data_IF_302592356844
#
_entry.id   IF_302592356844
#
_cell.length_a   1.000
_cell.length_b   1.000
_cell.length_c   1.000
_cell.angle_alpha   90.00
_cell.angle_beta   90.00
_cell.angle_gamma   90.00
#
_symmetry.space_group_name_H-M   'P 1'
#
loop_
_entity.id
_entity.type
_entity.pdbx_description
1 polymer ?
#
# COMPACT_ATOMS: atom_id res chain seq x y z
N UNK A 1 11.42 2.82 -14.00
CA UNK A 1 11.30 2.71 -13.32
C UNK A 1 10.62 1.67 -13.48
N UNK A 2 10.74 2.13 -13.14
CA UNK A 2 10.41 0.96 -12.45
C UNK A 2 10.14 0.35 -12.40
N UNK A 3 9.22 -0.16 -12.63
CA UNK A 3 9.08 -1.14 -12.60
C UNK A 3 9.08 -1.27 -12.05
N UNK A 4 8.71 -1.82 -12.50
CA UNK A 4 9.03 -1.67 -12.38
C UNK A 4 9.03 -2.74 -12.22
N UNK A 5 8.50 -2.88 -12.33
CA UNK A 5 8.51 -3.68 -12.15
C UNK A 5 8.71 -3.96 -11.39
N UNK A 6 8.51 -3.81 -11.71
CA UNK A 6 9.04 -4.25 -11.10
C UNK A 6 9.36 -4.62 -10.54
N UNK A 7 9.36 -4.29 -10.83
CA UNK A 7 10.12 -4.46 -9.85
C UNK A 7 9.82 -4.30 -9.38
N UNK A 8 9.24 -4.46 -9.13
CA UNK A 8 9.54 -3.45 -8.74
C UNK A 8 9.01 -3.77 -8.22
N UNK A 9 8.30 -4.24 -7.63
CA UNK A 9 7.62 -5.11 -6.98
C UNK A 9 7.22 -4.80 -6.38
N UNK A 10 5.92 -5.92 -5.51
CA UNK A 10 5.98 -6.30 -4.28
C UNK A 10 5.40 -6.92 -4.13
N UNK A 11 4.72 -7.99 -3.00
CA UNK A 11 3.66 -8.69 -2.79
C UNK A 11 3.34 -8.89 -1.51
N UNK A 12 2.00 -9.43 -0.39
CA UNK A 12 1.18 -10.03 0.69
C UNK A 12 0.89 -10.70 1.26
N UNK A 13 0.40 -11.45 2.05
CA UNK A 13 -0.07 -11.94 2.18
C UNK A 13 -0.50 -12.21 3.71
N UNK A 14 -0.74 -12.51 3.58
CA UNK A 14 -1.16 -12.93 4.51
C UNK A 14 -1.68 -13.95 5.04
N UNK A 15 -1.73 -13.48 4.76
CA UNK A 15 -2.11 -14.14 4.74
C UNK A 15 -2.41 -14.54 4.92
N UNK A 16 -3.34 -15.20 4.31
CA UNK A 16 -3.38 -15.02 4.54
C UNK A 16 -3.49 -14.61 4.38
N UNK A 17 -3.54 -15.09 4.13
CA UNK A 17 -4.13 -14.96 4.21
C UNK A 17 -4.03 -14.74 4.89
N UNK A 18 -4.54 -14.87 4.21
CA UNK A 18 -4.52 -14.39 4.58
C UNK A 18 -4.45 -13.74 4.33
N UNK A 19 -5.04 -14.31 3.99
CA UNK A 19 -5.23 -13.83 4.48
C UNK A 19 -4.99 -13.49 5.04
N UNK A 20 -5.29 -14.21 4.82
CA UNK A 20 -5.06 -14.02 5.08
C UNK A 20 -5.34 -13.68 5.95
N UNK A 21 -4.91 -13.81 6.21
CA UNK A 21 -4.88 -13.80 6.76
C UNK A 21 -4.24 -13.24 7.48
N UNK A 22 -5.44 -12.90 7.47
CA UNK A 22 -5.59 -12.24 8.42
C UNK A 22 -6.06 -12.38 8.88
N UNK A 23 -6.16 -11.93 9.54
CA UNK A 23 -6.87 -10.92 9.95
C UNK A 23 -6.49 -10.97 10.89
N UNK A 24 -6.83 -10.52 10.80
CA UNK A 24 -6.66 -9.59 11.45
C UNK A 24 -7.47 -8.62 11.54
N UNK A 25 -8.15 -8.40 12.10
CA UNK A 25 -8.54 -7.43 11.32
C UNK A 25 -8.26 -6.23 10.89
N UNK A 26 -8.38 -6.23 10.56
CA UNK A 26 -7.94 -4.90 10.29
C UNK A 26 -9.06 -4.21 10.52
N UNK A 27 -9.65 -3.83 11.21
CA UNK A 27 -10.27 -3.47 11.21
C UNK A 27 -10.40 -1.86 10.11
N UNK A 28 -10.44 -2.07 9.81
CA UNK A 28 -10.43 -0.88 9.41
C UNK A 28 -11.68 -0.34 8.29
N UNK A 29 -11.85 0.66 8.09
CA UNK A 29 -12.49 0.77 6.54
C UNK A 29 -12.33 0.14 5.98
N UNK A 30 -13.15 -1.27 5.19
CA UNK A 30 -12.90 -1.40 4.21
C UNK A 30 -12.72 -0.90 2.94
N UNK A 31 -11.33 -1.00 1.95
CA UNK A 31 -11.32 -0.01 0.84
C UNK A 31 -12.76 -0.31 0.07
N UNK A 32 -12.29 0.33 -0.95
CA UNK A 32 -13.77 0.04 -1.98
C UNK A 32 -14.27 -1.19 -2.56
N UNK A 33 -15.15 -2.06 -2.99
CA UNK A 33 -15.19 -3.10 -3.30
C UNK A 33 -14.50 -3.68 -3.54
N UNK A 34 -13.75 -4.70 -4.15
CA UNK A 34 -12.81 -5.37 -4.68
C UNK A 34 -13.62 -5.72 -6.37
N UNK A 35 -13.03 -5.54 -7.47
CA UNK A 35 -13.23 -5.35 -8.86
C UNK A 35 -13.36 -7.31 -8.55
N UNK A 36 -14.77 -7.79 -9.49
CA UNK A 36 -14.69 -9.08 -9.56
C UNK A 36 -13.24 -9.72 -10.32
N UNK A 37 -12.75 -9.28 -11.57
CA UNK A 37 -11.52 -9.70 -12.02
C UNK A 37 -10.53 -8.52 -12.28
N UNK A 38 -10.67 -7.29 -10.97
CA UNK A 38 -9.68 -6.27 -11.46
C UNK A 38 -8.80 -6.33 -10.37
N UNK A 39 -8.17 -7.77 -9.82
CA UNK A 39 -6.73 -7.81 -9.26
C UNK A 39 -5.49 -7.60 -10.41
N UNK A 40 -4.63 -6.98 -9.87
CA UNK A 40 -3.59 -6.71 -10.98
C UNK A 40 -2.47 -7.31 -9.90
N UNK A 41 -1.83 -8.52 -9.91
CA UNK A 41 -0.68 -9.24 -9.30
C UNK A 41 0.39 -8.07 -9.27
N UNK A 42 1.25 -7.67 -8.39
CA UNK A 42 2.35 -6.81 -8.20
C UNK A 42 4.02 -7.34 -8.00
N UNK A 43 3.84 -8.41 -6.77
CA UNK A 43 5.00 -8.83 -6.34
C UNK A 43 5.00 -10.57 -5.48
N UNK A 44 5.63 -10.88 -5.23
CA UNK A 44 5.76 -12.05 -4.34
C UNK A 44 6.20 -11.31 -3.16
N UNK A 45 5.29 -12.42 -2.12
CA UNK A 45 5.04 -11.15 -1.02
C UNK A 45 6.65 -11.56 -0.32
N UNK A 46 7.02 -12.14 -0.37
CA UNK A 46 8.58 -12.75 -0.08
C UNK A 46 9.67 -11.67 -0.58
N UNK A 47 8.97 -10.67 -1.18
CA UNK A 47 9.56 -9.63 -2.26
C UNK A 47 9.75 -8.41 -1.40
N UNK A 48 8.30 -8.19 -0.95
CA UNK A 48 7.94 -7.16 -0.02
C UNK A 48 8.47 -6.67 1.32
N UNK A 49 9.43 -6.72 1.61
CA UNK A 49 9.65 -6.77 3.31
C UNK A 49 9.41 -5.58 3.98
N UNK A 50 9.02 -5.64 5.37
CA UNK A 50 8.38 -5.32 6.36
C UNK A 50 9.23 -3.92 6.30
N UNK A 51 8.16 -2.89 6.64
CA UNK A 51 8.71 -1.29 6.81
C UNK A 51 8.95 -1.08 5.25
N UNK A 52 8.46 -1.34 4.32
CA UNK A 52 9.23 -0.69 2.54
C UNK A 52 7.83 -0.48 2.15
N UNK A 53 8.09 -0.42 0.81
CA UNK A 53 6.85 0.59 0.04
C UNK A 53 7.89 0.04 -1.54
N UNK A 54 6.78 -0.65 -2.13
CA UNK A 54 7.66 -0.71 -3.28
C UNK A 54 6.52 0.18 -4.87
N UNK A 55 7.02 0.41 -5.32
CA UNK A 55 5.86 0.93 -6.46
C UNK A 55 5.30 0.17 -7.77
N UNK A 56 4.44 -0.22 -8.11
CA UNK A 56 3.97 -0.50 -9.15
C UNK A 56 2.65 0.18 -10.28
N UNK A 57 2.80 -0.20 -11.52
CA UNK A 57 1.27 -0.19 -11.84
C UNK A 57 0.06 -0.87 -12.27
N UNK A 58 -0.63 -0.05 -11.75
CA UNK A 58 -1.67 -1.11 -11.49
C UNK A 58 -2.71 -0.27 -12.82
N UNK A 59 -3.26 -0.76 -13.58
CA UNK A 59 -4.40 -0.38 -14.43
C UNK A 59 -3.86 1.34 -15.22
N UNK A 60 -2.55 1.03 -15.12
CA UNK A 60 -2.04 2.98 -15.64
C UNK A 60 -1.81 3.86 -13.92
N UNK A 61 -2.20 3.49 -13.35
CA UNK A 61 -1.70 4.72 -11.78
C UNK A 61 -0.69 3.78 -11.00
N UNK A 62 0.11 4.88 -11.10
CA UNK A 62 1.03 4.27 -9.62
C UNK A 62 0.72 4.10 -8.57
N UNK A 63 1.06 3.21 -7.74
CA UNK A 63 0.57 2.59 -7.03
C UNK A 63 1.57 1.89 -5.85
N UNK A 64 1.79 2.61 -4.71
CA UNK A 64 2.39 1.96 -3.60
C UNK A 64 1.78 1.22 -2.41
N UNK A 65 3.05 0.11 -2.69
CA UNK A 65 2.34 -0.52 -2.08
C UNK A 65 3.19 -1.26 -0.82
N UNK A 66 2.53 -0.96 0.40
CA UNK A 66 3.67 -1.44 2.02
C UNK A 66 2.87 -2.82 2.80
N UNK A 67 4.50 -3.04 3.20
CA UNK A 67 4.25 -4.44 4.25
C UNK A 67 4.86 -3.50 5.73
N UNK A 68 3.78 -3.41 7.04
CA UNK A 68 4.25 -3.03 8.02
C UNK A 68 5.09 -4.36 8.64
N UNK A 69 5.73 -3.70 9.74
CA UNK A 69 6.24 -4.94 10.77
C UNK A 69 5.47 -5.86 11.13
N UNK A 70 4.19 -5.67 11.17
CA UNK A 70 3.00 -6.99 11.73
C UNK A 70 2.68 -7.41 10.36
N UNK A 71 3.25 -7.38 9.44
CA UNK A 71 2.74 -8.11 7.69
C UNK A 71 1.61 -7.87 7.86
N UNK A 72 0.76 -6.64 7.95
CA UNK A 72 -0.15 -5.73 7.34
C UNK A 72 0.09 -5.69 5.90
N UNK A 73 -0.82 -5.66 5.19
CA UNK A 73 -0.69 -4.82 3.70
C UNK A 73 -1.34 -3.73 3.38
N UNK A 74 -0.64 -2.55 2.76
CA UNK A 74 -1.66 -1.63 2.58
C UNK A 74 -1.04 -0.83 0.92
N UNK A 75 -2.20 -0.50 0.32
CA UNK A 75 -1.58 0.12 -0.95
C UNK A 75 -2.37 1.55 -1.08
N UNK A 76 -1.54 2.45 -1.27
CA UNK A 76 -1.67 4.10 -1.83
C UNK A 76 -1.80 4.24 -3.41
N UNK A 77 -2.34 5.28 -3.54
CA UNK A 77 -1.90 6.04 -4.81
C UNK A 77 -0.23 6.45 -4.39
N UNK A 78 0.78 6.08 -5.31
CA UNK A 78 2.12 6.66 -4.90
C UNK A 78 2.25 8.34 -5.22
N UNK A 79 1.49 9.18 -5.91
CA UNK A 79 1.49 10.77 -5.94
C UNK A 79 1.12 11.28 -4.51
N UNK A 80 2.21 12.15 -4.09
CA UNK A 80 2.35 12.92 -2.98
C UNK A 80 1.91 14.00 -3.36
N UNK A 81 0.60 14.71 -2.74
CA UNK A 81 0.02 15.79 -3.44
C UNK A 81 0.34 16.93 -2.67
N UNK A 82 1.46 16.71 -1.75
CA UNK A 82 2.21 18.06 -1.13
C UNK A 82 3.05 18.49 -1.58
N UNK A 83 3.74 17.26 -2.28
CA UNK A 83 5.17 17.67 -3.16
C UNK A 83 5.06 17.52 -4.68
N UNK A 84 3.78 17.20 -4.83
CA UNK A 84 3.91 17.10 -6.48
C UNK A 84 4.23 15.92 -7.21
N UNK A 85 4.62 14.63 -6.43
CA UNK A 85 5.83 14.13 -7.38
C UNK A 85 5.00 12.37 -6.74
N UNK A 86 5.40 11.73 -7.55
CA UNK A 86 5.32 10.30 -7.39
C UNK A 86 6.40 9.61 -6.59
N UNK A 87 6.17 9.78 -5.49
CA UNK A 87 7.30 9.32 -4.34
C UNK A 87 6.87 8.53 -2.93
N UNK A 88 5.48 8.26 -2.54
CA UNK A 88 5.25 7.68 -1.38
C UNK A 88 6.02 6.36 -1.34
N UNK A 89 6.38 5.74 -1.86
CA UNK A 89 6.70 4.26 -2.10
C UNK A 89 8.13 4.06 -1.41
N UNK A 90 8.50 5.30 -1.52
CA UNK A 90 9.68 5.73 -0.95
C UNK A 90 10.20 6.40 0.27
N UNK A 91 8.96 6.53 0.86
CA UNK A 91 8.50 7.03 1.68
C UNK A 91 9.01 6.30 3.44
N UNK A 92 8.79 6.96 4.55
CA UNK A 92 9.46 5.70 5.34
C UNK A 92 8.32 5.43 6.32
N UNK A 93 8.19 4.20 6.83
CA UNK A 93 6.82 3.61 7.06
C UNK A 93 7.05 3.46 8.58
N UNK A 94 6.28 3.84 9.39
CA UNK A 94 6.33 4.21 10.63
C UNK A 94 4.44 4.18 11.24
N UNK A 95 4.91 4.33 12.81
CA UNK A 95 3.64 3.76 13.26
C UNK A 95 3.14 5.30 14.75
N UNK A 96 1.79 5.65 14.25
CA UNK A 96 1.48 6.48 15.40
C UNK A 96 0.69 6.29 15.90
N UNK A 97 1.12 5.81 17.48
CA UNK A 97 0.17 5.35 18.72
C UNK A 97 -0.52 3.99 18.25
N UNK A 98 -0.23 3.27 17.42
CA UNK A 98 -0.73 1.88 17.07
C UNK A 98 -1.47 2.47 15.13
N UNK A 99 -1.20 3.51 14.76
CA UNK A 99 -2.19 3.77 13.16
C UNK A 99 -0.60 3.64 12.30
N UNK A 100 -0.72 2.85 11.50
CA UNK A 100 0.57 2.74 10.81
C UNK A 100 0.58 4.04 9.72
N UNK A 101 1.83 4.47 9.35
CA UNK A 101 1.43 5.61 8.74
C UNK A 101 3.09 5.62 7.58
N UNK A 102 3.08 6.92 6.52
CA UNK A 102 3.71 6.65 5.70
C UNK A 102 4.20 8.42 5.88
N UNK A 103 5.52 8.82 5.76
CA UNK A 103 6.22 9.43 5.48
C UNK A 103 6.93 10.35 4.14
N UNK A 104 6.44 11.08 3.54
CA UNK A 104 6.43 11.44 2.37
C UNK A 104 8.67 11.56 2.30
N UNK A 105 9.19 11.30 1.64
CA UNK A 105 10.61 11.88 1.76
C UNK A 105 11.01 13.20 1.30
N UNK A 106 9.51 13.66 0.79
CA UNK A 106 9.80 15.01 0.16
C UNK A 106 9.80 16.47 1.44
N UNK A 107 8.44 16.18 2.02
CA UNK A 107 8.17 17.27 2.90
C UNK A 107 8.17 16.20 4.15
N UNK A 108 7.92 15.37 4.69
CA UNK A 108 7.82 14.73 5.36
C UNK A 108 6.53 14.22 5.96
N UNK A 109 5.42 14.72 4.97
CA UNK A 109 3.96 14.74 5.57
C UNK A 109 4.04 13.11 5.50
N UNK A 110 2.93 13.15 6.20
CA UNK A 110 2.23 11.60 6.67
C UNK A 110 1.43 11.36 6.35
N UNK A 111 1.11 10.20 6.14
CA UNK A 111 -0.35 9.55 5.09
C UNK A 111 -0.64 8.35 6.33
N UNK A 112 -1.84 7.84 6.82
CA UNK A 112 -2.45 6.68 7.79
C UNK A 112 -2.64 5.71 6.40
N UNK A 113 -1.90 5.14 6.23
CA UNK A 113 -1.98 3.99 5.01
C UNK A 113 -3.50 3.22 5.37
N UNK A 114 -3.83 3.25 6.37
CA UNK A 114 -5.32 2.90 6.10
C UNK A 114 -6.52 3.19 5.48
N UNK A 115 -6.03 4.47 5.24
CA UNK A 115 -7.18 5.63 4.74
C UNK A 115 -6.47 6.28 4.12
N UNK A 116 -5.41 6.74 3.75
CA UNK A 116 -5.09 7.61 3.10
C UNK A 116 -4.64 9.36 3.31
N UNK A 117 -5.36 9.55 4.68
CA UNK A 117 -5.07 10.69 5.19
C UNK A 117 -4.38 11.11 5.82
N UNK A 118 -3.84 12.24 5.36
CA UNK A 118 -2.52 13.31 5.86
C UNK A 118 -2.82 13.78 7.29
N UNK A 119 -1.83 13.00 8.02
CA UNK A 119 -1.46 13.26 9.56
C UNK A 119 -2.06 14.85 9.68
N UNK A 120 -1.00 15.18 9.25
CA UNK A 120 -1.12 16.97 9.43
C UNK A 120 -2.20 17.95 8.57
N UNK A 121 -2.98 17.14 7.61
CA UNK A 121 -3.93 17.89 7.10
C UNK A 121 -4.90 17.43 6.57
N UNK A 122 -5.92 16.69 7.35
CA UNK A 122 -6.93 15.90 7.31
C UNK A 122 -7.87 15.85 5.80
N UNK A 123 -7.92 17.16 5.41
CA UNK A 123 -8.41 17.77 4.34
C UNK A 123 -7.82 17.26 3.04
N UNK A 124 -6.55 16.66 3.19
CA UNK A 124 -5.82 16.27 1.99
C UNK A 124 -6.05 14.18 2.69
N UNK A 125 -6.28 13.77 0.84
CA UNK A 125 -6.59 12.56 1.30
C UNK A 125 -6.03 11.73 0.10
N UNK A 126 -4.97 10.75 0.57
CA UNK A 126 -4.59 10.25 -1.30
C UNK A 126 -5.63 8.51 -1.28
N UNK A 127 -5.56 8.31 -2.49
CA UNK A 127 -6.60 7.39 -2.89
C UNK A 127 -5.67 5.86 -2.10
N UNK A 128 -6.79 5.09 -1.88
CA UNK A 128 -6.34 3.48 -1.11
C UNK A 128 -7.13 2.69 -1.88
N UNK A 129 -6.41 0.99 -1.54
CA UNK A 129 -6.72 0.48 -3.24
C UNK A 129 -6.69 -1.03 -2.20
N UNK A 130 -7.39 -2.01 -2.31
CA UNK A 130 -7.72 -2.82 -1.24
C UNK A 130 -6.37 -3.80 -2.13
N UNK A 131 -5.90 -4.68 -1.24
CA UNK A 131 -4.12 -5.73 -1.19
C UNK A 131 -4.82 -6.85 -0.76
N UNK A 132 -4.43 -7.64 -1.35
CA UNK A 132 -4.68 -9.23 -0.86
C UNK A 132 -3.25 -10.00 -1.53
N UNK A 133 -3.30 -11.33 -0.74
CA UNK A 133 -2.18 -12.69 -1.27
C UNK A 133 -2.85 -13.59 -1.42
N UNK A 134 -2.38 -13.73 -2.67
CA UNK A 134 -2.87 -15.29 -3.27
C UNK A 134 -2.22 -16.10 -3.54
N UNK A 135 -1.41 -17.30 -2.99
CA UNK A 135 -0.66 -18.11 -3.65
C UNK A 135 0.84 -17.35 -3.19
N UNK A 136 0.68 -16.76 -2.30
CA UNK A 136 2.32 -15.87 -2.25
C UNK A 136 2.51 -14.93 -3.17
N UNK A 137 1.62 -14.22 -3.87
CA UNK A 137 1.77 -13.07 -4.84
C UNK A 137 0.85 -11.96 -4.36
N UNK A 138 1.09 -10.91 -4.14
CA UNK A 138 0.40 -9.83 -3.69
C UNK A 138 0.07 -9.15 -4.89
N UNK A 139 -1.61 -9.10 -4.18
CA UNK A 139 -2.69 -8.71 -5.73
C UNK A 139 -2.67 -7.27 -5.33
N UNK A 140 -3.51 -6.42 -5.67
CA UNK A 140 -3.95 -4.38 -6.07
C UNK A 140 -4.97 -4.85 -6.78
N UNK A 141 -6.14 -4.14 -5.83
CA UNK A 141 -7.44 -4.23 -7.14
C UNK A 141 -7.85 -2.67 -7.31
N UNK A 142 -8.10 -2.69 -8.23
CA UNK A 142 -9.02 -1.42 -8.89
C UNK A 142 -9.99 -1.69 -9.80
N UNK A 143 -10.71 -0.75 -9.56
CA UNK A 143 -12.49 -0.85 -10.39
C UNK A 143 -12.01 -0.39 -11.48
#
# INVERSE_FOLDING_TARGET
MTAQADLRAHPDGSTDGAEAKDPRPEPTTPPAPAPADGWTPVCPLERLQPERGVCALVAGEPVAVFRTHDDRLFALHNFDPFSGASVLSRGIVGDLGGTPVVASPVYKQRFALSSGVAVEDDSVVVATYPVRVVDGMVEVGIA
#
